data_IF_502178463905
#
_entry.id   IF_502178463905
#
_cell.length_a   1.000
_cell.length_b   1.000
_cell.length_c   1.000
_cell.angle_alpha   90.00
_cell.angle_beta   90.00
_cell.angle_gamma   90.00
#
_symmetry.space_group_name_H-M   'P 1'
#
loop_
_entity.id
_entity.type
_entity.pdbx_description
1 polymer ?
#
# COMPACT_ATOMS: atom_id res chain seq x y z
N UNK A 1 1.77 0.85 2.10
CA UNK A 1 0.35 0.40 2.25
C UNK A 1 -0.46 1.21 1.71
N UNK A 2 -1.96 0.95 1.80
CA UNK A 2 -3.06 1.41 1.15
C UNK A 2 -4.17 0.72 1.44
N UNK A 3 -5.88 2.16 1.58
CA UNK A 3 -6.99 1.46 1.90
C UNK A 3 -7.01 0.80 0.13
N UNK A 4 -8.54 0.09 0.46
CA UNK A 4 -9.45 -0.60 -0.87
C UNK A 4 -9.93 0.75 -0.37
N UNK A 5 -10.83 0.76 -1.92
CA UNK A 5 -11.72 1.67 -2.44
C UNK A 5 -12.92 2.18 -1.41
N UNK A 6 -13.38 1.24 -0.65
CA UNK A 6 -14.29 1.74 0.85
C UNK A 6 -14.16 1.81 1.63
N UNK A 7 -13.09 1.33 1.81
CA UNK A 7 -11.85 1.56 3.29
C UNK A 7 -12.20 0.82 4.61
N UNK A 8 -12.34 -0.46 3.62
CA UNK A 8 -13.49 -1.40 4.31
C UNK A 8 -11.69 -2.56 5.20
N UNK A 9 -10.94 -2.03 4.06
CA UNK A 9 -9.63 -3.30 4.17
C UNK A 9 -8.85 -2.35 3.92
N UNK A 10 -7.38 -2.91 4.35
CA UNK A 10 -6.10 -1.97 5.06
C UNK A 10 -5.11 -3.08 4.15
N UNK A 11 -4.50 -2.37 3.49
CA UNK A 11 -3.18 -3.65 3.44
C UNK A 11 -1.61 -3.08 3.60
N UNK A 12 -0.78 -3.50 3.72
CA UNK A 12 0.45 -3.33 4.38
C UNK A 12 1.47 -4.02 4.13
N UNK A 13 2.48 -4.12 2.79
CA UNK A 13 3.49 -4.36 2.72
C UNK A 13 4.33 -4.19 3.67
N UNK A 14 5.21 -5.91 3.99
CA UNK A 14 6.33 -5.93 4.69
C UNK A 14 6.78 -7.36 3.99
N UNK A 15 7.66 -7.56 4.64
CA UNK A 15 8.39 -8.86 4.15
C UNK A 15 7.11 -10.01 3.76
N UNK A 16 5.81 -10.19 4.67
CA UNK A 16 4.95 -11.30 4.25
C UNK A 16 3.83 -10.67 3.87
N UNK A 17 3.25 -9.34 3.76
CA UNK A 17 2.28 -9.08 2.77
C UNK A 17 0.89 -9.22 3.94
N UNK A 18 0.49 -8.03 4.59
CA UNK A 18 -0.65 -8.18 5.30
C UNK A 18 -1.63 -7.56 5.03
N UNK A 19 -2.67 -8.15 5.36
CA UNK A 19 -3.84 -7.38 5.49
C UNK A 19 -4.86 -7.35 6.46
N UNK A 20 -5.40 -6.15 6.91
CA UNK A 20 -6.62 -6.34 8.22
C UNK A 20 -7.72 -5.11 7.20
N UNK A 21 -8.75 -5.35 8.01
CA UNK A 21 -10.28 -5.22 7.98
C UNK A 21 -10.95 -4.82 9.12
N UNK A 22 -11.53 -3.22 8.80
CA UNK A 22 -12.40 -3.04 9.73
C UNK A 22 -13.57 -3.93 10.23
N UNK A 23 -13.32 -4.40 12.16
CA UNK A 23 -14.49 -5.37 12.30
C UNK A 23 -15.70 -4.65 11.87
N UNK A 24 -16.46 -5.48 11.23
CA UNK A 24 -18.24 -5.02 10.94
C UNK A 24 -18.47 -5.93 12.27
N UNK A 25 -18.82 -5.15 13.07
CA UNK A 25 -20.06 -5.41 14.82
C UNK A 25 -20.80 -5.31 13.46
N UNK A 26 -21.26 -7.34 14.19
CA UNK A 26 -22.51 -8.34 13.55
C UNK A 26 -23.56 -7.36 13.47
N UNK A 27 -24.82 -8.00 12.95
CA UNK A 27 -25.97 -7.56 12.70
C UNK A 27 -26.82 -7.17 14.03
N UNK A 28 -26.73 -8.21 15.16
CA UNK A 28 -27.14 -8.62 16.27
C UNK A 28 -26.86 -8.02 17.13
N UNK A 29 -25.42 -6.82 16.97
CA UNK A 29 -24.61 -6.03 17.93
C UNK A 29 -25.28 -4.72 17.44
N UNK A 30 -25.57 -4.57 16.09
CA UNK A 30 -26.26 -3.24 15.36
C UNK A 30 -27.62 -3.19 16.02
N UNK A 31 -28.44 -4.10 15.85
CA UNK A 31 -30.06 -4.27 16.68
C UNK A 31 -29.88 -4.46 17.87
N UNK A 32 -29.21 -3.82 18.91
CA UNK A 32 -29.11 -3.99 20.18
C UNK A 32 -28.35 -2.85 20.72
N UNK A 33 -27.84 -2.06 19.67
CA UNK A 33 -27.48 -0.75 19.56
C UNK A 33 -28.26 0.98 19.23
N UNK A 34 -29.82 0.85 20.11
CA UNK A 34 -30.57 2.04 19.23
C UNK A 34 -29.81 3.21 20.13
N UNK A 35 -28.74 2.98 19.99
CA UNK A 35 -27.97 4.27 20.98
C UNK A 35 -26.58 5.15 19.88
N UNK A 36 -26.82 6.28 19.33
CA UNK A 36 -26.22 6.87 18.56
C UNK A 36 -24.65 7.04 19.51
N UNK A 37 -23.79 6.36 18.95
CA UNK A 37 -22.08 6.80 19.46
C UNK A 37 -21.03 6.27 18.10
N UNK A 38 -20.55 7.09 18.26
CA UNK A 38 -19.28 7.51 17.22
C UNK A 38 -18.58 6.50 17.77
N UNK A 39 -18.77 5.10 17.03
CA UNK A 39 -17.92 3.80 16.84
C UNK A 39 -16.52 4.35 15.73
N UNK A 40 -15.43 4.64 16.53
CA UNK A 40 -14.34 4.93 15.24
C UNK A 40 -13.94 3.27 14.67
N UNK A 41 -13.86 3.28 13.54
CA UNK A 41 -13.74 1.48 12.83
C UNK A 41 -12.20 1.31 13.60
N UNK A 42 -12.73 0.06 14.31
CA UNK A 42 -11.25 -0.77 14.64
C UNK A 42 -10.54 -1.56 13.19
N UNK A 43 -9.59 -1.58 12.99
CA UNK A 43 -8.76 -2.41 12.21
C UNK A 43 -8.41 -3.76 13.19
N UNK A 44 -8.79 -5.09 12.47
CA UNK A 44 -8.68 -6.17 13.09
C UNK A 44 -7.10 -7.16 12.29
N UNK A 45 -6.78 -7.44 12.47
CA UNK A 45 -5.88 -8.64 11.67
C UNK A 45 -6.66 -9.46 11.10
N UNK A 46 -6.64 -9.93 9.74
CA UNK A 46 -7.15 -11.00 8.83
C UNK A 46 -6.63 -11.64 8.14
N UNK A 47 -5.72 -11.85 7.13
CA UNK A 47 -4.57 -12.78 6.87
C UNK A 47 -3.25 -11.50 6.49
N UNK A 48 -2.04 -13.01 6.47
CA UNK A 48 -1.08 -12.59 6.01
C UNK A 48 -0.73 -13.11 4.96
N UNK A 49 0.05 -13.17 3.92
CA UNK A 49 0.53 -14.20 3.00
C UNK A 49 2.12 -13.57 2.26
N UNK A 50 3.01 -14.81 2.13
CA UNK A 50 3.83 -14.53 2.13
C UNK A 50 4.25 -14.06 0.60
N UNK A 51 4.43 -12.94 -0.07
CA UNK A 51 4.61 -12.09 -0.97
C UNK A 51 5.72 -12.85 -1.80
N UNK A 52 6.51 -12.65 -1.36
CA UNK A 52 8.01 -12.62 -2.37
C UNK A 52 8.85 -13.73 -1.35
N UNK A 53 9.64 -14.61 -2.46
CA UNK A 53 10.90 -15.13 -1.60
C UNK A 53 11.54 -14.45 -2.33
N UNK A 54 13.06 -14.57 -1.85
CA UNK A 54 14.35 -13.72 -2.25
C UNK A 54 14.51 -14.64 -3.49
N UNK A 55 15.02 -14.27 -4.62
CA UNK A 55 14.84 -15.07 -5.82
C UNK A 55 16.41 -14.77 -6.45
N UNK A 56 17.52 -13.95 -4.97
CA UNK A 56 18.90 -14.02 -5.52
C UNK A 56 19.07 -13.16 -4.45
N UNK A 57 20.72 -12.63 -4.27
CA UNK A 57 21.30 -12.07 -3.02
C UNK A 57 21.10 -10.19 -3.16
N UNK A 58 20.41 -9.89 -4.60
CA UNK A 58 20.17 -8.65 -5.13
C UNK A 58 18.80 -8.47 -4.86
N UNK A 59 17.70 -9.59 -4.99
CA UNK A 59 16.66 -8.85 -5.29
C UNK A 59 15.82 -9.68 -3.71
N UNK A 60 15.71 -8.26 -3.22
CA UNK A 60 15.24 -8.58 -1.66
C UNK A 60 13.62 -9.23 -2.02
N UNK A 61 12.79 -9.40 -0.87
CA UNK A 61 11.50 -10.04 -0.48
C UNK A 61 10.80 -8.85 -0.49
N UNK A 62 10.97 -8.44 -0.27
CA UNK A 62 10.28 -6.77 0.65
C UNK A 62 9.29 -6.18 -0.52
N UNK A 63 8.13 -5.75 0.45
CA UNK A 63 7.26 -5.61 -0.35
C UNK A 63 7.33 -3.97 -0.75
N UNK A 64 7.72 -3.22 -2.11
CA UNK A 64 7.71 -1.82 -2.35
C UNK A 64 6.84 -0.89 -2.50
N UNK A 65 5.76 -2.05 -3.13
CA UNK A 65 4.30 -0.73 -3.25
C UNK A 65 3.36 -1.67 -3.37
N UNK A 66 2.21 -1.62 -3.07
CA UNK A 66 0.78 -2.20 -2.72
C UNK A 66 -0.52 -1.63 -3.15
N UNK A 67 -1.44 -2.39 -4.08
CA UNK A 67 -2.24 -1.88 -4.71
C UNK A 67 -3.40 -2.40 -4.86
N UNK A 68 -4.61 -2.01 -4.52
CA UNK A 68 -6.21 -3.02 -4.50
C UNK A 68 -6.49 -2.80 -5.94
N UNK A 69 -7.01 -3.72 -6.90
CA UNK A 69 -7.35 -3.73 -7.89
C UNK A 69 -9.04 -4.46 -7.47
N UNK A 70 -9.59 -3.15 -8.47
CA UNK A 70 -11.36 -3.84 -8.36
C UNK A 70 -11.73 -4.56 -9.20
N UNK A 71 -12.51 -5.92 -9.21
CA UNK A 71 -13.22 -6.37 -10.10
C UNK A 71 -14.68 -6.35 -10.34
N UNK A 72 -15.30 -6.28 -11.65
CA UNK A 72 -16.96 -6.36 -11.41
C UNK A 72 -17.67 -7.60 -10.41
N UNK A 73 -16.95 -8.91 -10.16
CA UNK A 73 -17.76 -9.68 -9.64
C UNK A 73 -17.25 -9.47 -8.33
N UNK A 74 -16.75 -8.37 -7.71
CA UNK A 74 -17.01 -8.20 -6.23
C UNK A 74 -15.58 -9.16 -5.58
N UNK A 75 -14.85 -9.73 -6.26
CA UNK A 75 -13.76 -10.47 -5.57
C UNK A 75 -12.87 -9.61 -5.44
N UNK A 76 -11.81 -9.44 -4.08
CA UNK A 76 -10.49 -8.11 -3.77
C UNK A 76 -9.45 -8.90 -4.49
N UNK A 77 -9.24 -8.06 -4.61
CA UNK A 77 -7.53 -8.35 -5.65
C UNK A 77 -6.54 -7.79 -5.13
N UNK A 78 -5.41 -8.00 -5.08
CA UNK A 78 -3.77 -7.12 -4.75
C UNK A 78 -2.74 -7.44 -5.39
N UNK A 79 -2.55 -5.84 -5.80
CA UNK A 79 -1.44 -6.35 -6.35
C UNK A 79 -0.20 -5.70 -5.27
N UNK A 80 1.12 -6.83 -5.45
CA UNK A 80 2.09 -6.34 -4.70
C UNK A 80 3.52 -6.32 -5.64
N UNK A 81 4.80 -5.47 -5.27
CA UNK A 81 5.69 -5.94 -5.83
C UNK A 81 7.10 -5.52 -4.97
N UNK A 82 7.88 -5.99 -5.44
CA UNK A 82 9.49 -6.09 -4.95
C UNK A 82 9.90 -5.41 -5.93
N UNK A 83 11.45 -5.41 -6.03
CA UNK A 83 12.35 -4.47 -6.90
C UNK A 83 11.64 -5.06 -8.65
N UNK A 84 11.20 -6.23 -9.10
CA UNK A 84 11.70 -6.81 -10.21
C UNK A 84 10.64 -8.19 -10.50
N UNK A 85 9.45 -8.07 -9.62
CA UNK A 85 8.36 -8.76 -9.91
C UNK A 85 6.81 -8.43 -9.42
N UNK A 86 5.85 -8.64 -10.19
CA UNK A 86 4.95 -7.51 -9.76
C UNK A 86 3.77 -9.38 -9.37
N UNK A 87 2.93 -9.40 -8.46
CA UNK A 87 2.35 -10.58 -7.83
C UNK A 87 0.60 -10.04 -8.15
N UNK A 88 -0.52 -11.00 -8.15
CA UNK A 88 -1.50 -10.78 -8.52
C UNK A 88 -1.92 -11.57 -7.08
N UNK A 89 -2.74 -11.21 -6.28
CA UNK A 89 -3.11 -12.23 -4.82
C UNK A 89 -4.97 -11.98 -5.33
N UNK A 90 -5.40 -13.08 -4.71
CA UNK A 90 -7.10 -13.03 -4.32
C UNK A 90 -7.01 -13.06 -3.18
N UNK A 91 -7.72 -12.36 -2.63
CA UNK A 91 -8.25 -12.13 -0.98
C UNK A 91 -9.39 -13.10 -1.20
N UNK A 92 -10.10 -14.07 -0.37
CA UNK A 92 -11.64 -14.25 -0.64
C UNK A 92 -11.75 -14.42 0.94
N UNK A 93 -12.51 -13.96 1.20
CA UNK A 93 -13.42 -13.96 2.46
C UNK A 93 -14.08 -15.26 2.26
N UNK A 94 -13.90 -16.12 3.41
CA UNK A 94 -14.90 -17.53 3.55
C UNK A 94 -15.92 -17.10 4.07
N UNK A 95 -17.25 -17.56 3.66
CA UNK A 95 -18.18 -17.29 4.58
C UNK A 95 -18.28 -19.07 5.05
N UNK A 96 -18.08 -20.15 6.11
CA UNK A 96 -18.52 -21.01 6.38
C UNK A 96 -19.84 -21.18 5.89
N UNK A 97 -20.01 -22.42 5.30
CA UNK A 97 -21.48 -22.95 4.83
C UNK A 97 -22.06 -23.66 5.88
N UNK A 98 -22.81 -22.87 6.61
CA UNK A 98 -23.26 -24.19 7.95
C UNK A 98 -24.03 -25.22 7.03
N UNK A 99 -23.01 -26.84 7.49
CA UNK A 99 -23.25 -27.97 6.67
C UNK A 99 -24.48 -27.79 7.64
N UNK A 100 -26.07 -28.40 7.54
CA UNK A 100 -26.73 -28.88 8.42
C UNK A 100 -26.12 -30.43 9.17
N UNK A 101 -25.77 -30.30 9.86
CA UNK A 101 -25.92 -31.92 10.22
C UNK A 101 -27.58 -32.72 10.02
N UNK A 102 -26.95 -33.71 9.51
CA UNK A 102 -28.50 -34.96 9.01
C UNK A 102 -28.37 -35.56 10.15
N UNK A 103 -29.16 -35.27 11.25
CA UNK A 103 -29.72 -36.47 12.29
C UNK A 103 -28.95 -38.07 11.95
N UNK A 104 -28.06 -38.49 12.63
CA UNK A 104 -28.01 -40.08 12.43
C UNK A 104 -29.35 -41.09 12.81
N UNK A 105 -30.10 -40.87 13.05
CA UNK A 105 -31.19 -41.21 13.68
C UNK A 105 -33.04 -41.00 13.04
N UNK A 106 -33.49 -40.94 11.97
CA UNK A 106 -35.02 -41.19 11.79
C UNK A 106 -35.57 -41.66 12.82
N UNK A 107 -36.70 -41.22 13.93
CA UNK A 107 -37.44 -42.36 15.02
C UNK A 107 -38.53 -43.14 13.31
N UNK A 108 -38.24 -44.16 13.68
CA UNK A 108 -38.83 -45.13 13.39
C UNK A 108 -40.52 -45.13 13.48
N UNK A 109 -41.32 -44.95 12.69
CA UNK A 109 -42.60 -45.66 12.86
C UNK A 109 -43.00 -46.70 12.62
N UNK A 110 -43.39 -47.47 14.04
CA UNK A 110 -43.89 -48.68 13.68
C UNK A 110 -45.39 -49.12 12.98
N UNK A 111 -44.69 -49.81 11.77
CA UNK A 111 -46.01 -50.28 10.88
C UNK A 111 -45.91 -51.09 9.92
N UNK A 112 -44.45 -51.60 9.64
CA UNK A 112 -44.09 -52.19 8.48
C UNK A 112 -43.08 -53.67 9.12
N UNK A 113 -43.33 -54.52 10.61
CA UNK A 113 -42.96 -55.87 10.75
C UNK A 113 -43.94 -56.77 10.20
N UNK A 114 -44.67 -57.15 8.97
CA UNK A 114 -45.51 -58.36 9.45
C UNK A 114 -45.58 -58.72 7.62
N UNK A 115 -44.26 -58.87 7.24
CA UNK A 115 -44.50 -59.33 5.62
C UNK A 115 -43.19 -60.19 5.20
N UNK A 116 -42.50 -60.81 6.42
CA UNK A 116 -40.95 -61.32 6.03
C UNK A 116 -41.37 -62.78 6.44
N UNK A 117 -42.15 -63.55 6.14
CA UNK A 117 -42.45 -65.01 6.52
C UNK A 117 -42.81 -65.77 5.10
N UNK A 118 -42.40 -66.77 4.36
CA UNK A 118 -42.43 -67.47 3.34
C UNK A 118 -41.22 -66.96 2.45
N UNK A 119 -40.58 -68.05 1.69
CA UNK A 119 -40.79 -69.11 1.14
C UNK A 119 -39.51 -69.79 0.25
N UNK A 120 -38.76 -70.79 0.72
CA UNK A 120 -38.55 -72.04 0.24
C UNK A 120 -37.78 -72.26 -1.15
N UNK A 121 -36.43 -73.43 -0.09
CA UNK A 121 -35.82 -74.52 -0.86
C UNK A 121 -35.35 -74.34 -2.13
N UNK A 122 -34.12 -75.33 -2.10
CA UNK A 122 -32.71 -75.87 -2.68
C UNK A 122 -33.15 -76.80 -4.45
N UNK A 123 -32.16 -76.80 -4.83
CA UNK A 123 -32.17 -78.10 -6.03
C UNK A 123 -30.90 -77.88 -6.53
N UNK A 124 -30.78 -79.08 -7.00
CA UNK A 124 -29.15 -79.82 -7.37
C UNK A 124 -28.93 -79.99 -9.06
N UNK A 125 -28.08 -79.86 -9.30
CA UNK A 125 -26.96 -81.06 -10.08
C UNK A 125 -25.90 -80.95 -11.01
N UNK A 126 -24.96 -81.61 -11.01
CA UNK A 126 -23.43 -81.96 -11.15
C UNK A 126 -23.52 -81.84 -13.10
N UNK A 127 -22.30 -82.49 -13.59
CA UNK A 127 -20.15 -82.59 -13.69
C UNK A 127 -20.32 -82.42 -14.98
N UNK A 128 -19.07 -82.35 -15.24
CA UNK A 128 -17.68 -82.82 -15.77
C UNK A 128 -16.35 -82.08 -16.41
N UNK A 129 -15.61 -82.78 -15.82
CA UNK A 129 -13.97 -83.05 -16.13
C UNK A 129 -13.54 -82.44 -17.96
N UNK A 130 -12.31 -81.96 -17.43
CA UNK A 130 -10.91 -82.40 -18.85
C UNK A 130 -9.93 -81.69 -19.23
N UNK A 131 -9.21 -81.81 -18.32
CA UNK A 131 -7.24 -81.31 -18.70
C UNK A 131 -7.00 -80.50 -19.62
N UNK A 132 -5.91 -79.98 -19.16
CA UNK A 132 -4.62 -79.51 -19.93
C UNK A 132 -3.49 -78.23 -18.93
N UNK A 133 -2.47 -78.96 -18.37
CA UNK A 133 -1.92 -77.55 -17.54
C UNK A 133 -0.51 -77.35 -18.20
N UNK A 134 -0.08 -76.25 -17.84
CA UNK A 134 1.57 -75.52 -17.60
C UNK A 134 1.13 -74.53 -17.01
N UNK A 135 2.16 -74.35 -15.85
CA UNK A 135 2.68 -73.05 -14.82
C UNK A 135 3.43 -71.89 -15.36
N UNK A 136 2.59 -70.60 -15.13
CA UNK A 136 3.30 -69.93 -13.94
C UNK A 136 2.88 -69.15 -13.67
N UNK A 137 3.03 -68.71 -12.32
CA UNK A 137 2.48 -68.21 -11.18
C UNK A 137 2.28 -66.78 -10.63
N UNK A 138 1.33 -66.60 -10.60
CA UNK A 138 0.58 -65.11 -9.34
C UNK A 138 -0.50 -64.16 -9.83
N UNK A 139 -0.94 -63.80 -8.88
CA UNK A 139 -2.01 -62.32 -8.77
C UNK A 139 -3.28 -62.26 -10.04
N UNK A 140 -4.49 -62.69 -8.96
CA UNK A 140 -6.16 -62.45 -9.06
C UNK A 140 -6.35 -60.85 -8.97
N UNK A 141 -7.39 -60.71 -9.87
CA UNK A 141 -8.35 -59.88 -9.63
C UNK A 141 -7.93 -58.33 -9.80
N UNK A 142 -8.35 -57.19 -10.27
CA UNK A 142 -9.88 -57.32 -10.96
C UNK A 142 -10.31 -55.88 -9.95
N UNK A 143 -10.97 -54.77 -11.38
CA UNK A 143 -11.99 -54.13 -10.95
C UNK A 143 -12.19 -53.05 -9.35
N UNK A 144 -11.84 -52.34 -10.09
CA UNK A 144 -11.73 -50.85 -9.98
C UNK A 144 -12.95 -51.26 -8.20
N UNK A 145 -12.73 -51.12 -6.93
CA UNK A 145 -13.15 -50.68 -6.01
C UNK A 145 -13.10 -49.50 -5.20
N UNK A 146 -13.72 -48.47 -5.10
CA UNK A 146 -13.15 -47.27 -4.47
C UNK A 146 -12.74 -47.55 -2.94
N UNK A 147 -11.25 -46.39 -2.65
CA UNK A 147 -11.20 -47.05 -1.10
C UNK A 147 -11.86 -45.75 -0.33
N UNK A 148 -12.53 -46.46 0.33
CA UNK A 148 -13.29 -46.00 2.21
C UNK A 148 -12.26 -45.14 2.40
N UNK A 149 -12.08 -43.89 2.69
CA UNK A 149 -11.74 -43.24 3.61
C UNK A 149 -12.12 -43.27 4.50
N UNK A 150 -11.36 -44.25 5.60
CA UNK A 150 -11.30 -44.26 7.05
C UNK A 150 -11.29 -42.43 7.93
N UNK A 151 -12.02 -42.29 8.07
CA UNK A 151 -11.99 -40.70 9.08
C UNK A 151 -11.34 -41.31 10.50
N UNK A 152 -10.31 -40.83 10.70
CA UNK A 152 -10.05 -40.37 11.86
C UNK A 152 -9.96 -38.59 11.90
N UNK A 153 -11.27 -38.14 12.97
CA UNK A 153 -11.64 -37.07 13.12
C UNK A 153 -10.89 -36.97 14.32
N UNK A 154 -9.86 -35.49 13.66
CA UNK A 154 -9.36 -34.51 14.89
C UNK A 154 -10.05 -33.51 14.62
N UNK A 155 -10.87 -33.39 15.56
CA UNK A 155 -11.33 -31.96 15.47
C UNK A 155 -10.55 -31.42 16.24
N UNK A 156 -10.11 -29.94 15.04
CA UNK A 156 -9.17 -28.82 15.10
C UNK A 156 -10.39 -27.77 14.85
N UNK A 157 -10.80 -26.52 15.33
CA UNK A 157 -11.14 -25.38 15.91
C UNK A 157 -10.64 -25.14 14.47
N UNK A 158 -11.41 -24.89 12.97
CA UNK A 158 -10.86 -23.67 11.70
C UNK A 158 -11.70 -22.45 12.32
N UNK A 159 -10.02 -21.96 12.46
CA UNK A 159 -10.10 -20.33 12.71
C UNK A 159 -10.61 -20.10 11.58
N UNK A 160 -11.25 -18.94 11.14
CA UNK A 160 -11.70 -17.98 9.98
C UNK A 160 -11.03 -17.21 9.24
N UNK A 161 -9.46 -18.24 8.93
CA UNK A 161 -8.58 -17.39 8.17
C UNK A 161 -9.25 -17.17 6.68
N UNK A 162 -9.19 -16.16 5.87
CA UNK A 162 -9.40 -15.55 4.77
C UNK A 162 -8.09 -16.52 4.11
N UNK A 163 -8.39 -16.75 2.71
CA UNK A 163 -7.10 -17.87 2.32
C UNK A 163 -6.98 -16.71 0.97
N UNK A 164 -5.88 -16.45 1.01
CA UNK A 164 -4.82 -15.35 0.29
C UNK A 164 -4.36 -16.57 -1.43
N UNK A 165 -4.21 -16.26 -2.15
CA UNK A 165 -3.95 -17.02 -3.87
C UNK A 165 -3.52 -16.42 -4.53
N UNK A 166 -1.98 -16.78 -4.75
CA UNK A 166 -1.46 -15.75 -6.03
C UNK A 166 -2.16 -16.29 -7.02
N UNK A 167 -2.40 -15.68 -8.17
CA UNK A 167 -2.83 -15.93 -9.34
C UNK A 167 -2.05 -15.81 -10.95
N UNK A 168 -1.51 -15.02 -10.23
CA UNK A 168 -0.07 -14.20 -11.04
C UNK A 168 0.52 -13.86 -11.14
N UNK A 169 1.84 -13.70 -11.92
CA UNK A 169 3.10 -13.17 -11.87
C UNK A 169 3.71 -12.80 -13.07
N UNK A 170 4.12 -11.08 -12.82
CA UNK A 170 4.50 -10.48 -13.82
C UNK A 170 5.62 -10.40 -13.91
N UNK A 171 6.67 -11.11 -14.93
CA UNK A 171 8.09 -10.85 -14.14
C UNK A 171 9.32 -10.37 -15.73
N UNK A 172 10.47 -9.90 -15.10
CA UNK A 172 10.95 -9.92 -16.57
C UNK A 172 10.43 -8.55 -17.71
N UNK A 173 10.47 -7.41 -17.01
CA UNK A 173 10.17 -7.17 -18.11
C UNK A 173 10.78 -4.94 -17.59
N UNK A 174 11.37 -5.34 -16.43
CA UNK A 174 12.17 -3.99 -16.18
C UNK A 174 13.48 -4.47 -15.73
N UNK A 175 14.27 -3.90 -16.50
CA UNK A 175 15.55 -3.92 -16.16
C UNK A 175 16.12 -3.01 -14.80
N UNK A 176 15.17 -2.14 -14.32
CA UNK A 176 15.98 -1.40 -13.06
C UNK A 176 14.85 -1.69 -11.89
N UNK A 177 14.90 -0.92 -11.20
CA UNK A 177 13.55 -1.53 -9.27
C UNK A 177 12.82 -0.99 -9.86
N UNK A 178 11.50 -1.55 -9.76
CA UNK A 178 9.57 -1.00 -9.86
C UNK A 178 9.67 -0.31 -8.99
N UNK A 179 9.56 0.94 -9.04
CA UNK A 179 9.33 2.14 -8.24
C UNK A 179 7.35 2.48 -7.89
N UNK A 180 6.95 1.74 -8.79
CA UNK A 180 5.66 2.48 -9.43
C UNK A 180 4.59 1.12 -9.66
N UNK A 181 3.51 0.90 -8.58
CA UNK A 181 2.41 0.34 -9.92
C UNK A 181 0.77 0.81 -9.68
N UNK A 182 0.49 1.14 -10.73
CA UNK A 182 -1.12 1.50 -10.61
C UNK A 182 -2.10 1.11 -11.10
N UNK A 183 -3.15 1.06 -10.79
CA UNK A 183 -4.36 -0.16 -11.18
C UNK A 183 -5.16 1.35 -12.40
N UNK A 184 -6.18 0.66 -13.68
CA UNK A 184 -6.69 1.48 -14.18
C UNK A 184 -7.62 1.51 -14.19
N UNK A 185 -8.34 2.49 -14.46
CA UNK A 185 -10.14 2.78 -14.04
C UNK A 185 -10.75 2.10 -14.96
N UNK A 186 -10.15 1.65 -16.11
CA UNK A 186 -11.26 0.37 -17.16
C UNK A 186 -11.16 -1.30 -16.07
N UNK A 187 -10.80 -1.03 -14.95
CA UNK A 187 -10.78 -2.29 -14.37
C UNK A 187 -9.88 -3.74 -15.10
N UNK A 188 -9.23 -3.35 -16.35
CA UNK A 188 -8.39 -4.34 -16.75
C UNK A 188 -6.78 -4.62 -16.84
N UNK A 189 -6.36 -3.22 -16.83
CA UNK A 189 -5.27 -3.13 -17.09
C UNK A 189 -4.49 -2.28 -15.82
N UNK A 190 -3.19 -2.24 -15.75
CA UNK A 190 -2.19 -1.78 -14.92
C UNK A 190 -0.68 -1.19 -15.31
N UNK A 191 -0.54 -0.08 -14.73
CA UNK A 191 0.80 0.44 -15.06
C UNK A 191 1.75 -0.13 -14.19
N UNK A 192 3.32 -0.68 -14.47
CA UNK A 192 4.15 -0.66 -13.29
C UNK A 192 5.44 0.35 -14.44
N UNK A 193 6.52 0.98 -13.30
CA UNK A 193 7.69 1.56 -13.67
C UNK A 193 8.54 1.68 -12.79
N UNK A 194 9.80 1.45 -13.76
CA UNK A 194 10.86 1.25 -12.97
C UNK A 194 11.54 3.23 -13.30
N UNK A 195 12.54 3.12 -12.66
CA UNK A 195 13.44 4.56 -13.11
C UNK A 195 13.88 4.74 -14.48
N UNK A 196 13.66 4.25 -15.73
CA UNK A 196 13.59 4.83 -16.97
C UNK A 196 12.24 3.98 -18.37
N UNK A 197 11.22 3.40 -17.24
CA UNK A 197 10.27 2.85 -18.53
C UNK A 197 9.15 2.37 -17.49
N UNK A 198 7.76 3.10 -18.63
CA UNK A 198 6.36 2.54 -17.70
C UNK A 198 5.86 1.30 -18.59
N UNK A 199 5.86 0.30 -18.42
CA UNK A 199 5.41 -0.74 -18.80
C UNK A 199 3.71 -0.80 -18.80
N UNK A 200 2.36 -1.55 -19.52
CA UNK A 200 1.31 -1.34 -19.14
C UNK A 200 1.05 -3.02 -19.63
N UNK A 201 0.41 -3.20 -18.48
CA UNK A 201 -0.04 -4.71 -18.49
C UNK A 201 -1.31 -4.53 -18.28
N UNK A 202 -2.11 -6.39 -18.94
CA UNK A 202 -3.63 -6.68 -18.50
C UNK A 202 -3.32 -8.01 -17.64
N UNK A 203 -3.90 -7.14 -16.67
CA UNK A 203 -4.35 -7.67 -15.36
C UNK A 203 -4.47 -9.60 -15.63
N UNK A 204 -5.20 -9.98 -17.11
CA UNK A 204 -5.32 -11.59 -17.30
C UNK A 204 -4.12 -12.19 -18.05
N UNK A 205 -2.86 -11.54 -18.67
CA UNK A 205 -2.20 -11.51 -19.44
C UNK A 205 -0.81 -11.42 -18.54
N UNK A 206 -0.07 -12.35 -18.69
CA UNK A 206 1.08 -11.84 -17.37
C UNK A 206 2.64 -12.69 -18.18
N UNK A 207 2.17 -12.82 -19.30
CA UNK A 207 3.76 -12.86 -19.92
C UNK A 207 3.89 -12.30 -20.91
N UNK A 208 3.15 -11.30 -21.28
CA UNK A 208 3.63 -10.23 -22.17
C UNK A 208 3.32 -8.52 -21.38
N UNK A 209 4.12 -7.56 -21.99
CA UNK A 209 3.43 -6.42 -21.34
C UNK A 209 3.48 -5.24 -22.86
N UNK A 210 3.01 -3.83 -22.85
CA UNK A 210 2.85 -3.46 -23.72
C UNK A 210 4.29 -1.69 -22.78
N UNK A 211 5.76 -1.41 -23.42
CA UNK A 211 6.09 -0.51 -23.04
C UNK A 211 5.54 0.85 -23.29
N UNK A 212 5.16 1.75 -22.74
CA UNK A 212 4.27 2.55 -23.47
C UNK A 212 5.12 4.14 -22.87
N UNK A 213 6.49 4.01 -21.92
CA UNK A 213 7.71 5.20 -22.08
C UNK A 213 8.74 4.62 -21.85
N UNK A 214 9.74 4.83 -22.63
CA UNK A 214 11.24 4.47 -22.28
C UNK A 214 12.30 5.73 -22.60
N UNK A 215 12.13 5.91 -21.61
CA UNK A 215 13.66 7.34 -21.38
C UNK A 215 15.01 7.14 -21.53
N UNK A 216 15.25 5.68 -21.87
CA UNK A 216 16.19 4.58 -21.78
C UNK A 216 17.16 6.12 -23.03
N UNK A 217 18.53 6.25 -22.45
CA UNK A 217 19.40 7.39 -23.88
C UNK A 217 20.05 6.14 -24.93
N UNK A 218 20.03 6.49 -25.18
CA UNK A 218 21.40 5.37 -26.22
C UNK A 218 22.88 5.64 -25.51
N UNK A 219 23.36 6.92 -25.33
CA UNK A 219 24.16 6.57 -24.05
C UNK A 219 23.71 6.59 -22.36
N UNK A 220 24.27 5.82 -21.96
CA UNK A 220 24.03 5.90 -20.80
C UNK A 220 24.36 7.30 -19.82
N UNK A 221 25.53 7.39 -20.38
CA UNK A 221 25.87 9.11 -20.02
C UNK A 221 25.28 10.20 -20.16
N UNK A 222 24.35 10.28 -20.94
CA UNK A 222 23.44 11.50 -20.81
C UNK A 222 22.17 10.94 -20.39
N UNK A 223 22.21 10.33 -19.55
CA UNK A 223 20.65 10.16 -18.45
C UNK A 223 20.58 11.23 -17.77
N UNK A 224 19.47 11.99 -17.76
CA UNK A 224 19.86 13.53 -17.03
C UNK A 224 18.42 13.23 -16.42
N UNK A 225 17.73 12.22 -16.32
CA UNK A 225 16.41 12.33 -15.70
C UNK A 225 15.73 11.19 -15.55
N UNK A 226 15.17 10.91 -14.52
CA UNK A 226 14.58 9.69 -14.19
C UNK A 226 13.34 9.66 -13.92
N UNK A 227 12.32 8.09 -13.90
CA UNK A 227 10.98 7.96 -13.31
C UNK A 227 10.99 8.12 -11.79
N UNK A 228 10.30 8.83 -10.71
CA UNK A 228 10.29 8.47 -9.64
C UNK A 228 9.02 7.63 -8.93
N UNK A 229 7.95 8.39 -9.89
CA UNK A 229 7.20 7.78 -9.46
C UNK A 229 5.81 8.06 -10.51
N UNK A 230 5.03 7.12 -10.89
CA UNK A 230 4.02 7.06 -11.91
C UNK A 230 2.14 6.39 -11.37
N UNK A 231 1.24 7.30 -11.99
CA UNK A 231 -0.02 6.89 -11.08
C UNK A 231 -0.98 7.28 -11.71
N UNK A 232 -2.16 6.22 -12.48
CA UNK A 232 -3.52 6.31 -13.35
C UNK A 232 -4.19 7.58 -12.78
N UNK A 233 -4.63 8.27 -13.83
CA UNK A 233 -5.93 9.12 -13.30
C UNK A 233 -6.95 8.01 -12.72
N UNK A 234 -8.10 8.15 -11.87
CA UNK A 234 -9.05 8.18 -11.32
C UNK A 234 -10.14 7.40 -12.19
N UNK A 235 -10.28 8.28 -13.18
CA UNK A 235 -12.01 7.89 -14.02
C UNK A 235 -11.18 8.26 -15.47
N UNK A 236 -10.48 8.68 -15.87
CA UNK A 236 -9.58 8.89 -17.27
C UNK A 236 -8.69 7.92 -17.86
N UNK A 237 -9.38 6.83 -18.48
CA UNK A 237 -8.37 5.50 -18.71
C UNK A 237 -7.70 5.58 -19.45
N UNK A 238 -7.38 6.77 -20.11
CA UNK A 238 -5.98 7.07 -21.08
C UNK A 238 -5.23 8.23 -20.41
N UNK A 239 -5.63 8.71 -19.39
CA UNK A 239 -4.56 9.64 -18.62
C UNK A 239 -3.50 9.32 -17.36
N UNK A 240 -2.40 9.47 -17.88
CA UNK A 240 -1.55 8.80 -16.81
C UNK A 240 -0.48 10.09 -16.52
N UNK A 241 0.02 10.25 -15.53
CA UNK A 241 1.12 10.77 -14.49
C UNK A 241 2.05 10.15 -14.36
N UNK A 242 3.62 10.20 -14.36
CA UNK A 242 4.79 10.34 -13.89
C UNK A 242 5.62 11.35 -13.13
N UNK A 243 6.48 11.06 -12.57
CA UNK A 243 7.15 12.34 -11.97
C UNK A 243 8.50 11.62 -12.25
N UNK A 244 9.50 12.81 -12.28
CA UNK A 244 10.87 12.62 -12.19
C UNK A 244 11.84 13.10 -10.95
N UNK A 245 12.85 13.10 -11.44
CA UNK A 245 14.05 12.98 -10.29
C UNK A 245 14.45 14.84 -10.49
N UNK A 246 14.16 15.46 -11.47
CA UNK A 246 14.12 17.14 -11.34
C UNK A 246 13.01 17.56 -11.28
N UNK A 247 12.14 17.07 -10.32
CA UNK A 247 10.93 17.56 -9.96
C UNK A 247 9.68 17.96 -10.73
N UNK A 248 9.97 17.19 -12.27
CA UNK A 248 8.63 17.46 -13.18
C UNK A 248 7.62 16.24 -13.23
N UNK A 249 6.25 16.70 -13.25
CA UNK A 249 5.27 15.93 -13.45
C UNK A 249 4.49 15.74 -14.76
N UNK A 250 5.16 15.01 -15.55
CA UNK A 250 4.56 14.46 -16.96
C UNK A 250 3.47 14.09 -16.98
N UNK A 251 1.82 14.80 -17.15
CA UNK A 251 0.52 13.99 -17.65
C UNK A 251 0.56 13.85 -19.22
N UNK A 252 0.27 12.48 -19.65
CA UNK A 252 0.05 11.88 -20.64
C UNK A 252 -0.75 11.06 -21.39
N UNK A 253 -1.73 11.51 -22.41
CA UNK A 253 -2.76 11.43 -22.86
C UNK A 253 -2.24 10.22 -23.85
N UNK A 254 -2.60 8.58 -23.85
CA UNK A 254 -2.49 7.71 -24.44
C UNK A 254 -3.39 7.96 -25.59
N UNK A 255 -4.20 8.25 -25.75
CA UNK A 255 -5.05 8.46 -27.08
C UNK A 255 -4.49 9.06 -28.14
N UNK A 256 -3.08 9.92 -27.97
CA UNK A 256 -2.41 10.81 -28.62
C UNK A 256 -1.34 10.13 -29.28
N UNK A 257 -1.10 9.08 -28.40
CA UNK A 257 0.37 8.39 -29.34
C UNK A 257 0.41 7.49 -28.41
N UNK A 258 0.60 6.01 -28.84
CA UNK A 258 0.82 4.88 -28.69
C UNK A 258 2.08 4.56 -27.67
N UNK A 259 2.88 5.74 -27.75
CA UNK A 259 4.04 5.68 -27.08
C UNK A 259 4.15 6.59 -26.10
N UNK A 260 3.51 7.55 -25.97
CA UNK A 260 2.71 8.74 -24.65
C UNK A 260 4.42 9.85 -24.99
N UNK A 261 4.83 9.60 -25.93
CA UNK A 261 6.09 10.47 -25.94
C UNK A 261 6.10 11.62 -25.84
N UNK A 262 5.30 12.21 -26.18
CA UNK A 262 4.68 14.20 -25.74
C UNK A 262 3.87 13.93 -24.46
N UNK A 263 4.27 14.97 -23.49
CA UNK A 263 3.65 14.64 -22.21
C UNK A 263 2.30 16.08 -22.84
N UNK A 264 1.22 15.10 -22.45
CA UNK A 264 0.46 16.38 -22.57
C UNK A 264 0.46 18.32 -22.36
N UNK A 265 0.30 17.65 -20.92
CA UNK A 265 0.38 18.73 -19.94
C UNK A 265 2.06 18.62 -19.25
N UNK A 266 2.93 19.72 -18.94
CA UNK A 266 4.31 19.57 -18.17
C UNK A 266 4.07 20.48 -16.86
N UNK A 267 4.00 20.00 -15.85
CA UNK A 267 3.71 20.90 -14.70
C UNK A 267 5.37 21.30 -13.86
N UNK A 268 5.78 22.24 -14.22
CA UNK A 268 6.85 22.12 -13.24
C UNK A 268 7.06 23.76 -12.30
N UNK A 269 7.65 23.94 -11.50
CA UNK A 269 7.47 24.78 -10.50
C UNK A 269 8.57 26.30 -11.32
N UNK A 270 8.07 27.21 -11.64
CA UNK A 270 8.58 28.10 -12.20
C UNK A 270 9.66 29.29 -11.07
N UNK A 271 8.64 28.96 -10.02
CA UNK A 271 9.24 29.76 -9.02
C UNK A 271 10.89 29.39 -8.42
N UNK A 272 11.75 28.10 -9.03
CA UNK A 272 12.84 27.97 -9.06
C UNK A 272 13.80 28.58 -10.32
N UNK A 273 13.65 29.86 -10.67
CA UNK A 273 14.72 30.42 -11.85
C UNK A 273 15.44 31.36 -10.68
N UNK A 274 16.63 30.79 -9.48
CA UNK A 274 17.78 30.95 -9.10
C UNK A 274 18.75 29.99 -9.82
N UNK A 275 20.11 30.42 -9.74
CA UNK A 275 20.76 29.09 -10.15
C UNK A 275 20.95 27.83 -9.36
N UNK A 276 20.27 27.20 -9.82
CA UNK A 276 20.00 25.73 -9.55
C UNK A 276 21.70 24.82 -8.93
N UNK A 277 21.39 25.18 -7.49
CA UNK A 277 22.74 24.40 -7.20
C UNK A 277 22.20 22.79 -7.26
N UNK A 278 23.37 22.26 -7.02
CA UNK A 278 23.53 20.75 -6.89
C UNK A 278 22.80 20.56 -5.80
N UNK A 279 22.73 20.93 -4.50
CA UNK A 279 21.61 20.22 -3.50
C UNK A 279 20.03 20.64 -4.26
N UNK A 280 19.41 21.74 -4.87
CA UNK A 280 18.31 22.14 -5.22
C UNK A 280 18.17 21.03 -5.67
N UNK A 281 18.89 20.83 -6.86
CA UNK A 281 18.31 19.59 -7.63
C UNK A 281 18.09 17.83 -7.03
N UNK A 282 18.71 18.15 -6.33
CA UNK A 282 18.75 16.32 -5.35
C UNK A 282 17.03 17.11 -4.63
N UNK A 283 17.14 17.70 -3.38
CA UNK A 283 15.70 18.29 -3.07
C UNK A 283 14.63 18.52 -4.09
N UNK A 284 14.46 18.79 -5.16
CA UNK A 284 13.54 18.58 -6.40
C UNK A 284 13.23 17.62 -6.83
N UNK A 285 13.88 16.45 -6.45
CA UNK A 285 13.63 15.14 -7.02
C UNK A 285 12.18 14.62 -6.35
N UNK A 286 11.44 14.30 -6.85
CA UNK A 286 9.78 14.13 -6.62
C UNK A 286 10.22 12.57 -5.78
N UNK A 287 8.96 12.53 -4.48
CA UNK A 287 9.59 11.25 -4.20
C UNK A 287 8.11 10.27 -4.63
N UNK A 288 6.71 10.97 -4.51
CA UNK A 288 5.19 10.29 -4.55
C UNK A 288 4.70 11.18 -4.88
N UNK A 289 3.46 11.02 -6.30
CA UNK A 289 2.67 11.47 -6.07
C UNK A 289 1.19 10.96 -6.29
N UNK A 290 0.39 11.82 -6.03
CA UNK A 290 -1.39 11.02 -5.54
C UNK A 290 -2.43 12.46 -6.75
N UNK A 291 -3.24 11.21 -7.21
CA UNK A 291 -4.55 12.13 -8.12
C UNK A 291 -5.52 12.65 -6.73
N UNK A 292 -5.91 13.69 -6.97
CA UNK A 292 -6.97 13.74 -5.93
C UNK A 292 -8.52 13.25 -6.15
N UNK A 293 -9.26 12.69 -5.29
CA UNK A 293 -10.30 11.91 -5.16
C UNK A 293 -11.56 12.08 -6.67
N UNK A 294 -11.32 13.59 -6.91
CA UNK A 294 -12.07 14.03 -8.32
C UNK A 294 -11.34 14.12 -9.48
N UNK A 295 -9.74 13.24 -9.64
CA UNK A 295 -9.20 13.89 -10.12
C UNK A 295 -8.22 15.13 -10.99
N UNK A 296 -8.32 16.06 -10.37
CA UNK A 296 -8.64 17.49 -10.89
C UNK A 296 -7.01 17.91 -10.18
N UNK A 297 -6.70 17.36 -9.56
CA UNK A 297 -5.60 17.97 -8.69
C UNK A 297 -4.75 16.57 -8.42
N UNK A 298 -2.84 16.92 -8.59
CA UNK A 298 -2.56 16.25 -8.38
C UNK A 298 -0.97 16.67 -7.34
N UNK A 299 -1.35 16.11 -5.62
CA UNK A 299 -0.39 16.23 -4.85
C UNK A 299 0.88 15.35 -5.21
N UNK A 300 2.15 16.22 -5.02
CA UNK A 300 3.55 16.04 -4.99
C UNK A 300 4.33 16.35 -3.74
N UNK A 301 5.18 14.95 -3.27
CA UNK A 301 6.45 14.98 -2.17
C UNK A 301 7.52 15.40 -3.08
N UNK A 302 7.89 16.67 -2.83
CA UNK A 302 9.95 16.53 -2.54
C UNK A 302 10.38 16.46 -1.44
N UNK A 303 11.74 16.69 -1.48
CA UNK A 303 12.21 16.12 -0.36
C UNK A 303 11.75 17.09 0.71
N UNK A 304 11.53 18.58 0.69
CA UNK A 304 11.46 19.67 1.57
C UNK A 304 9.75 20.24 1.38
N UNK A 305 9.32 19.64 0.47
CA UNK A 305 7.58 20.42 0.28
C UNK A 305 6.40 19.52 0.10
N UNK A 306 5.38 19.91 0.25
CA UNK A 306 4.34 19.07 -0.51
C UNK A 306 3.57 20.11 -1.48
N UNK A 307 3.40 19.74 -2.74
CA UNK A 307 2.78 21.07 -3.65
C UNK A 307 2.04 20.02 -4.08
N UNK A 308 0.41 21.05 -4.10
CA UNK A 308 -0.77 20.94 -4.70
C UNK A 308 -0.51 21.45 -6.29
N UNK A 309 -0.73 20.62 -7.09
CA UNK A 309 -1.06 21.31 -8.64
C UNK A 309 -2.40 20.81 -9.05
N UNK A 310 -3.43 21.85 -10.00
CA UNK A 310 -4.46 21.55 -10.97
C UNK A 310 -3.55 21.05 -12.05
N UNK A 311 -4.03 20.33 -12.89
CA UNK A 311 -4.11 19.78 -13.68
C UNK A 311 -3.98 20.88 -15.08
N UNK A 312 -4.99 21.78 -14.65
CA UNK A 312 -5.49 23.03 -15.96
C UNK A 312 -4.43 23.87 -15.85
N UNK A 313 -3.64 23.96 -14.91
CA UNK A 313 -2.51 25.25 -14.70
C UNK A 313 -1.34 24.70 -14.57
N UNK A 314 -0.69 24.68 -15.45
CA UNK A 314 1.36 24.26 -15.72
C UNK A 314 2.29 25.31 -15.32
N UNK A 315 1.90 26.48 -14.86
CA UNK A 315 3.40 27.68 -14.63
C UNK A 315 3.35 27.36 -13.18
N UNK A 316 2.71 26.97 -12.46
CA UNK A 316 3.29 26.95 -10.71
C UNK A 316 2.32 25.73 -9.85
N UNK A 317 2.30 25.50 -8.80
CA UNK A 317 1.62 24.51 -7.76
C UNK A 317 0.55 25.72 -7.23
N UNK A 318 -0.60 25.14 -7.02
CA UNK A 318 -1.74 26.03 -6.49
C UNK A 318 -1.40 26.40 -4.62
N UNK A 319 -1.11 25.37 -4.00
CA UNK A 319 -0.22 25.58 -2.75
C UNK A 319 0.97 24.75 -2.61
N UNK A 320 2.27 25.63 -1.95
CA UNK A 320 2.92 24.70 -1.64
C UNK A 320 3.48 25.03 -0.05
N UNK A 321 3.89 23.52 1.04
CA UNK A 321 3.40 23.65 2.22
C UNK A 321 5.25 23.21 2.63
N UNK A 322 5.50 23.92 3.32
CA UNK A 322 7.05 23.28 3.90
C UNK A 322 6.74 22.53 5.11
N UNK A 323 7.86 21.41 4.44
CA UNK A 323 6.99 20.33 5.42
C UNK A 323 8.51 20.76 6.93
N UNK A 324 9.55 20.51 6.97
CA UNK A 324 10.55 20.64 7.62
C UNK A 324 12.06 21.44 7.26
N UNK A 325 11.58 22.80 7.02
CA UNK A 325 12.56 23.98 6.40
C UNK A 325 13.87 24.08 7.34
N UNK A 326 13.65 23.89 9.03
CA UNK A 326 14.98 23.05 9.54
C UNK A 326 16.14 22.25 9.15
N UNK A 327 15.95 21.80 8.20
CA UNK A 327 16.94 21.17 7.85
C UNK A 327 17.64 21.27 6.34
N UNK A 328 17.10 22.53 5.82
CA UNK A 328 17.59 23.13 4.51
C UNK A 328 18.87 23.47 5.40
N UNK A 329 19.40 24.32 6.31
CA UNK A 329 20.89 24.41 6.37
C UNK A 329 21.85 23.28 6.62
N UNK A 330 21.56 22.21 6.15
CA UNK A 330 21.92 20.33 7.11
C UNK A 330 21.77 20.08 5.78
N UNK A 331 21.72 20.18 4.76
CA UNK A 331 21.71 19.79 3.82
C UNK A 331 23.14 19.09 3.21
N UNK A 332 24.14 19.35 3.36
CA UNK A 332 25.28 18.44 3.21
C UNK A 332 25.45 17.82 4.04
N UNK A 333 24.75 17.80 6.07
CA UNK A 333 25.20 16.53 6.56
C UNK A 333 24.24 15.63 5.92
N UNK A 334 22.90 15.67 5.22
CA UNK A 334 22.26 15.17 4.90
C UNK A 334 22.51 13.96 4.31
N UNK A 335 23.24 15.06 3.02
CA UNK A 335 24.12 14.21 2.12
C UNK A 335 24.81 13.27 1.94
N UNK A 336 25.77 13.29 3.30
CA UNK A 336 27.17 12.91 3.72
C UNK A 336 26.06 11.22 4.35
N UNK A 337 24.80 11.75 4.81
CA UNK A 337 24.56 10.80 5.70
C UNK A 337 22.95 9.37 4.72
N UNK A 338 23.52 9.87 3.42
CA UNK A 338 22.57 9.33 2.85
C UNK A 338 20.56 10.29 2.73
N UNK A 339 20.65 11.03 3.77
CA UNK A 339 19.29 10.90 4.26
C UNK A 339 18.74 11.76 3.50
N UNK A 340 19.31 12.77 2.37
CA UNK A 340 18.53 13.21 1.53
C UNK A 340 18.40 12.62 0.56
N UNK A 341 18.20 11.52 0.27
CA UNK A 341 17.49 10.06 -0.63
C UNK A 341 16.34 10.01 -0.14
N UNK A 342 15.94 9.76 1.12
CA UNK A 342 15.29 9.32 2.13
C UNK A 342 13.48 10.08 1.09
N UNK A 343 12.73 8.56 0.60
CA UNK A 343 11.52 8.76 -0.14
C UNK A 343 10.32 9.21 0.85
N UNK A 344 9.76 9.87 0.92
CA UNK A 344 8.69 10.27 1.41
C UNK A 344 7.22 10.18 0.94
N UNK A 345 6.45 9.15 1.39
CA UNK A 345 5.13 8.94 0.16
C UNK A 345 4.42 10.19 0.92
N UNK A 346 3.15 10.63 0.10
CA UNK A 346 2.37 11.47 0.63
C UNK A 346 0.64 11.13 0.89
N UNK A 347 -0.62 11.50 0.82
CA UNK A 347 -1.59 11.04 1.03
C UNK A 347 -2.59 12.52 0.89
N UNK A 348 -3.88 12.34 -0.13
CA UNK A 348 -4.95 13.34 0.72
C UNK A 348 -6.34 12.46 1.22
N UNK A 349 -6.57 13.21 1.69
CA UNK A 349 -8.30 12.90 2.75
C UNK A 349 -8.68 12.60 1.29
N UNK A 350 -10.29 12.12 2.02
CA UNK A 350 -11.22 12.05 0.93
C UNK A 350 -12.41 12.81 0.54
N UNK A 351 -12.14 14.42 0.84
CA UNK A 351 -13.05 15.07 0.82
C UNK A 351 -12.03 16.31 -0.42
N UNK A 352 -10.66 15.88 -0.37
CA UNK A 352 -9.54 16.58 -1.27
C UNK A 352 -8.95 17.98 -0.65
N UNK A 353 -9.49 18.32 0.80
CA UNK A 353 -9.03 19.52 1.54
C UNK A 353 -7.85 19.13 2.13
N UNK A 354 -7.53 17.93 2.91
CA UNK A 354 -6.69 17.63 3.73
C UNK A 354 -5.63 16.68 3.15
N UNK A 355 -4.00 17.17 3.42
CA UNK A 355 -3.02 16.28 2.69
C UNK A 355 -2.13 15.85 3.95
N UNK A 356 -1.88 14.71 3.69
CA UNK A 356 -1.06 14.05 5.08
C UNK A 356 0.48 13.52 4.00
N UNK A 357 1.93 13.94 4.76
CA UNK A 357 2.84 13.17 4.65
C UNK A 357 4.09 13.28 5.92
N UNK A 358 4.72 13.01 5.72
CA UNK A 358 5.50 12.51 6.90
C UNK A 358 7.13 12.86 6.85
N UNK A 359 7.95 13.03 7.80
CA UNK A 359 8.80 13.57 8.20
C UNK A 359 9.86 12.89 9.23
N UNK A 360 11.19 13.09 9.35
CA UNK A 360 12.17 12.56 10.59
C UNK A 360 11.25 12.35 11.45
N UNK A 361 12.30 12.18 12.37
CA UNK A 361 11.41 11.74 14.17
C UNK A 361 9.95 11.05 14.30
N UNK A 362 9.74 10.71 13.36
CA UNK A 362 8.36 9.97 13.08
C UNK A 362 7.27 10.82 13.35
N UNK A 363 7.77 12.11 12.51
CA UNK A 363 6.51 13.45 12.47
C UNK A 363 5.37 13.12 11.51
N UNK A 364 4.37 12.68 11.78
CA UNK A 364 3.18 12.76 10.68
C UNK A 364 2.68 14.48 10.53
N UNK A 365 2.74 15.49 9.21
CA UNK A 365 2.34 16.72 8.98
C UNK A 365 1.24 16.67 8.17
N UNK A 366 -0.29 17.08 9.19
CA UNK A 366 -1.33 17.53 8.26
C UNK A 366 -1.47 18.59 7.96
N UNK A 367 -1.89 19.09 6.48
CA UNK A 367 -2.24 20.37 6.21
C UNK A 367 -3.65 20.51 5.51
N UNK A 368 -3.99 21.53 5.49
CA UNK A 368 -5.14 22.03 4.96
C UNK A 368 -5.42 22.53 3.70
N UNK A 369 -5.76 22.88 2.62
CA UNK A 369 -6.15 23.99 1.89
C UNK A 369 -7.43 24.83 2.07
N UNK A 370 -6.67 26.01 2.84
CA UNK A 370 -7.80 27.33 3.10
C UNK A 370 -7.04 28.18 4.41
N UNK A 371 -7.62 29.34 4.62
CA UNK A 371 -7.35 30.27 5.56
C UNK A 371 -6.55 29.90 7.15
N UNK A 372 -5.53 29.73 7.13
CA UNK A 372 -4.91 28.95 7.95
C UNK A 372 -3.82 27.82 8.42
N UNK A 373 -4.21 27.51 7.30
CA UNK A 373 -3.53 25.94 6.66
C UNK A 373 -1.97 25.78 6.32
N UNK A 374 -1.06 26.75 6.51
CA UNK A 374 0.22 26.80 5.82
C UNK A 374 1.26 26.20 6.85
N UNK A 375 0.92 26.02 8.04
CA UNK A 375 1.73 26.06 9.00
C UNK A 375 1.60 24.42 9.80
N UNK A 376 0.38 23.91 8.77
CA UNK A 376 -0.15 22.34 8.85
C UNK A 376 0.22 22.00 10.82
N UNK A 377 -0.43 21.07 11.08
CA UNK A 377 -0.85 20.28 12.28
C UNK A 377 0.91 19.20 12.28
N UNK A 378 1.24 18.31 13.64
CA UNK A 378 2.01 18.02 13.57
C UNK A 378 1.72 16.93 14.63
N UNK A 379 2.51 15.68 14.21
CA UNK A 379 2.11 14.71 15.35
C UNK A 379 3.19 13.96 15.28
N UNK A 380 3.74 13.64 16.15
CA UNK A 380 4.77 12.50 16.35
C UNK A 380 3.88 11.07 16.42
N UNK A 381 4.45 10.28 15.67
CA UNK A 381 4.14 9.02 15.87
C UNK A 381 4.72 7.71 16.58
N UNK A 382 4.35 8.09 18.08
CA UNK A 382 4.87 6.93 18.90
C UNK A 382 4.01 6.09 19.84
N UNK A 383 4.91 5.21 20.38
CA UNK A 383 3.43 4.38 21.42
C UNK A 383 3.09 5.25 23.19
N UNK A 384 3.98 6.51 23.34
CA UNK A 384 3.89 7.03 24.12
C UNK A 384 2.66 8.68 23.72
N UNK A 385 1.55 7.93 23.84
CA UNK A 385 0.20 8.82 23.36
C UNK A 385 0.02 10.76 24.02
N UNK A 386 0.82 10.57 25.40
CA UNK A 386 0.69 11.81 25.90
C UNK A 386 1.56 13.07 25.96
N UNK A 387 2.29 12.98 24.66
CA UNK A 387 2.75 14.74 23.90
C UNK A 387 1.66 14.89 23.05
N UNK A 388 0.73 16.30 23.49
CA UNK A 388 -0.08 17.06 23.20
C UNK A 388 0.94 17.62 21.69
N UNK A 389 0.02 17.41 20.50
CA UNK A 389 0.52 18.43 19.30
C UNK A 389 1.22 19.38 19.34
N UNK A 390 2.15 19.08 19.18
CA UNK A 390 2.87 20.82 19.30
C UNK A 390 2.93 21.79 18.05
N UNK A 391 1.74 22.05 18.74
CA UNK A 391 1.57 23.65 18.26
C UNK A 391 3.01 24.74 17.98
N UNK A 392 3.60 25.06 16.92
CA UNK A 392 4.62 25.41 16.60
C UNK A 392 4.36 27.33 17.31
N UNK A 393 4.42 27.27 18.63
CA UNK A 393 4.18 28.67 19.20
C UNK A 393 4.76 30.17 18.28
N UNK A 394 3.26 30.61 18.03
CA UNK A 394 3.76 31.88 17.42
C UNK A 394 4.63 32.65 17.91
N UNK A 395 5.36 33.61 17.19
CA UNK A 395 6.35 34.30 17.97
C UNK A 395 5.62 35.79 18.69
N UNK A 396 5.58 35.34 20.40
CA UNK A 396 5.40 36.59 20.58
C UNK A 396 6.05 37.81 20.62
N UNK A 397 5.63 38.54 20.11
CA UNK A 397 5.65 40.12 19.64
C UNK A 397 6.39 40.67 21.30
N UNK A 398 7.21 40.99 21.27
CA UNK A 398 8.32 41.59 22.70
C UNK A 398 8.10 42.90 22.82
N UNK A 399 7.19 42.96 23.61
CA UNK A 399 6.51 44.30 24.40
C UNK A 399 7.91 44.62 24.88
N UNK A 400 8.05 46.24 24.12
CA UNK A 400 9.36 47.03 24.58
C UNK A 400 9.11 47.56 25.89
N UNK A 401 9.46 47.36 27.08
CA UNK A 401 9.33 48.05 28.44
C UNK A 401 10.84 48.68 28.56
N UNK A 402 11.03 50.35 28.14
CA UNK A 402 12.38 50.68 29.02
C UNK A 402 12.42 50.93 30.30
N UNK A 403 13.57 51.11 30.89
CA UNK A 403 13.74 51.50 32.12
C UNK A 403 15.44 51.07 32.02
N UNK A 404 16.45 52.22 31.88
CA UNK A 404 17.46 52.67 32.53
C UNK A 404 18.30 52.23 34.00
N UNK A 405 19.71 51.79 33.65
CA UNK A 405 20.66 52.46 34.00
C UNK A 405 22.26 51.91 34.10
N UNK A 406 23.37 52.79 33.70
CA UNK A 406 24.62 52.36 33.77
C UNK A 406 25.10 51.64 34.87
N UNK A 407 26.50 51.12 34.57
CA UNK A 407 27.68 51.10 35.08
C UNK A 407 28.63 50.23 34.47
N UNK A 408 29.66 50.76 33.78
CA UNK A 408 30.36 50.24 33.36
C UNK A 408 31.86 49.90 33.85
N UNK A 409 32.85 48.41 33.99
CA UNK A 409 34.09 48.32 33.95
C UNK A 409 34.60 47.22 32.67
N UNK A 410 35.92 48.02 32.82
CA UNK A 410 37.03 46.66 31.86
C UNK A 410 37.14 45.38 32.92
N UNK A 411 37.25 44.24 32.47
CA UNK A 411 38.52 43.31 32.78
C UNK A 411 38.54 42.14 31.89
N UNK A 412 39.73 41.81 31.43
CA UNK A 412 39.90 40.61 30.66
C UNK A 412 40.11 39.28 31.17
N UNK A 413 39.65 38.07 30.19
CA UNK A 413 40.33 37.17 30.09
C UNK A 413 39.43 35.90 30.85
N UNK A 414 39.52 34.98 30.04
CA UNK A 414 39.18 33.59 29.95
C UNK A 414 37.62 32.56 29.87
N UNK A 415 37.69 31.67 28.65
CA UNK A 415 37.00 30.67 28.32
C UNK A 415 36.04 30.03 29.14
N UNK A 416 35.03 29.83 28.45
CA UNK A 416 34.78 28.23 28.67
C UNK A 416 33.06 28.32 29.54
N UNK A 417 31.99 27.99 28.63
CA UNK A 417 30.71 27.17 28.80
C UNK A 417 29.58 27.65 29.43
N UNK A 418 28.51 27.27 28.42
CA UNK A 418 27.13 26.79 28.87
C UNK A 418 26.24 28.23 28.44
N UNK A 419 25.71 28.22 27.59
CA UNK A 419 24.10 28.17 27.46
C UNK A 419 23.85 28.73 25.77
N UNK A 420 22.86 28.03 25.50
CA UNK A 420 22.07 28.67 24.31
C UNK A 420 22.36 27.76 22.92
N UNK A 421 22.01 27.02 22.94
CA UNK A 421 21.94 25.69 21.53
C UNK A 421 20.45 24.78 21.96
N UNK A 422 19.15 25.32 22.54
CA UNK A 422 18.11 24.25 22.33
C UNK A 422 18.40 24.36 20.80
N UNK A 423 19.14 23.36 20.21
CA UNK A 423 19.47 22.80 18.83
C UNK A 423 18.15 21.84 18.96
N UNK A 424 17.09 22.06 18.30
CA UNK A 424 16.13 21.26 17.44
C UNK A 424 17.00 19.90 17.82
N UNK A 425 17.15 18.54 18.55
CA UNK A 425 17.70 17.32 17.74
C UNK A 425 16.89 16.90 17.42
N UNK A 426 16.73 16.73 16.13
CA UNK A 426 16.10 16.05 15.31
C UNK A 426 16.80 14.67 14.83
N UNK A 427 15.67 13.62 15.03
CA UNK A 427 16.25 12.00 15.06
C UNK A 427 16.41 11.84 13.39
N UNK A 428 17.44 11.55 13.24
CA UNK A 428 17.28 11.14 11.77
C UNK A 428 16.98 10.02 11.66
N UNK A 429 16.92 9.13 12.56
CA UNK A 429 17.28 7.28 12.60
C UNK A 429 16.03 7.10 12.24
N UNK A 430 15.00 7.99 12.98
CA UNK A 430 13.72 7.54 13.16
C UNK A 430 12.61 8.14 11.88
N UNK A 431 11.83 7.64 11.15
CA UNK A 431 11.65 8.23 9.44
C UNK A 431 9.91 7.64 9.47
N UNK A 432 9.02 8.67 9.42
CA UNK A 432 7.55 8.18 8.59
C UNK A 432 7.63 8.50 7.33
N UNK A 433 8.09 7.47 6.70
CA UNK A 433 8.22 7.18 5.33
C UNK A 433 7.08 6.65 4.56
N UNK A 434 6.07 5.74 4.93
CA UNK A 434 4.56 5.49 4.77
C UNK A 434 3.27 5.67 5.40
N UNK A 435 2.18 6.38 4.83
CA UNK A 435 0.73 6.21 5.63
C UNK A 435 -0.13 6.22 3.91
N UNK A 436 -1.17 6.22 4.32
CA UNK A 436 -2.23 6.20 3.52
C UNK A 436 -3.53 6.75 4.61
N UNK A 437 -4.47 7.45 3.41
CA UNK A 437 -5.35 8.47 4.15
C UNK A 437 -6.63 7.32 3.37
N UNK A 438 -7.91 6.95 4.44
CA UNK A 438 -9.37 6.82 4.25
C UNK A 438 -9.93 7.11 3.09
N UNK A 439 -10.85 6.00 2.60
CA UNK A 439 -11.13 7.22 0.95
C UNK A 439 -12.24 7.64 1.83
N UNK A 440 -12.72 7.71 2.86
CA UNK A 440 -14.41 8.39 3.11
C UNK A 440 -14.42 8.60 4.49
N UNK A 441 -13.31 8.29 5.77
CA UNK A 441 -13.70 9.15 6.67
C UNK A 441 -12.19 9.60 6.58
N UNK A 442 -11.84 10.54 8.47
CA UNK A 442 -11.03 10.97 8.81
C UNK A 442 -10.07 10.12 9.43
N UNK A 443 -9.41 9.24 8.82
CA UNK A 443 -8.42 8.18 9.54
C UNK A 443 -7.27 8.23 9.02
N UNK A 444 -6.15 8.25 9.15
CA UNK A 444 -4.55 8.42 8.70
C UNK A 444 -4.06 6.78 9.19
N UNK A 445 -3.67 6.11 8.45
CA UNK A 445 -2.86 5.02 8.85
C UNK A 445 -1.46 5.11 8.77
N UNK A 446 0.08 5.06 9.24
CA UNK A 446 1.00 5.72 9.24
C UNK A 446 1.68 4.50 9.75
N UNK A 447 3.22 4.10 9.22
CA UNK A 447 3.60 3.27 9.54
C UNK A 447 4.99 3.83 10.22
N UNK A 448 5.29 3.68 12.02
CA UNK A 448 6.55 3.91 11.78
C UNK A 448 7.67 2.87 13.12
N UNK A 449 8.84 2.55 12.65
CA UNK A 449 9.53 1.57 12.54
C UNK A 449 8.57 0.10 12.64
N UNK A 450 8.73 -0.75 13.59
CA UNK A 450 7.51 -1.93 13.30
C UNK A 450 6.59 -2.10 13.83
N UNK A 451 5.58 -0.55 14.03
CA UNK A 451 4.35 -0.41 14.47
C UNK A 451 3.68 0.42 12.92
N UNK A 452 1.97 -0.08 13.32
CA UNK A 452 1.18 0.33 12.67
C UNK A 452 0.15 1.27 13.60
N UNK A 453 0.27 2.74 13.33
CA UNK A 453 -0.32 3.96 13.98
C UNK A 453 -1.53 4.19 13.02
N UNK A 454 -3.12 4.03 13.86
CA UNK A 454 -4.06 4.72 12.97
C UNK A 454 -4.30 5.49 13.74
N UNK A 455 -4.87 6.84 13.20
CA UNK A 455 -5.30 8.26 13.88
C UNK A 455 -6.87 8.87 13.33
N UNK A 456 -7.22 9.27 14.34
CA UNK A 456 -8.68 9.91 13.61
C UNK A 456 -8.34 11.38 13.37
N UNK A 457 -8.32 11.67 12.29
CA UNK A 457 -8.10 13.58 12.05
C UNK A 457 -9.11 14.33 12.32
#
# INVERSE_FOLDING_TARGET
MGFEKSGDYLAVGDRGGRVTSNGHLSRNELEQLDFSFTSHPEFQYKTEFQSHEPESLEIEEKINKLRWCDTQNGSKFILSTNDKTIKLWKVKEHRVKKVKEMNPNPPVCSENALLAERSFISGQDNPSVGNGCLLEWTEKMGSNTFPSQEVHSKIADIEDTARTRCRRVYAHAHDFNINSISTNSDVETFISADDLRINLWNIEISNQCFNIIDMKPSNMEDLTEVITSAEFHPFHCNLLAYSSSRGFIHLVDMRRSALCDHSAILLQDGGSHGFKSFFTEIIASISDIKFSNDGRYILSRDYMNLKLWDSHMDSSPVATFKIHDHLHPKLCELYNNDSIFDKFDCCLSGDGIHFATGSYSNLLRIFSHGVGGAEGITIEASKNSNRKPLRDAAPRTRRSSLSNLTRGLYRLGHEHSSSGTNEFSCDLSSKLLHLAWHPTTNLIACAAGNSLFMYYA
#
